data_IF_985011948376
#
_entry.id   IF_985011948376
#
_cell.length_a   1.000
_cell.length_b   1.000
_cell.length_c   1.000
_cell.angle_alpha   90.00
_cell.angle_beta   90.00
_cell.angle_gamma   90.00
#
_symmetry.space_group_name_H-M   'P 1'
#
loop_
_entity.id
_entity.type
_entity.pdbx_description
1 polymer ?
#
# COMPACT_ATOMS: atom_id res chain seq x y z
N UNK A 1 42.98 -9.44 -4.29
CA UNK A 1 43.12 -8.04 -4.53
C UNK A 1 41.69 -8.00 -4.41
N UNK A 2 40.74 -7.66 -3.96
CA UNK A 2 39.31 -7.49 -4.54
C UNK A 2 38.55 -6.38 -4.59
N UNK A 3 37.72 -6.82 -6.05
CA UNK A 3 37.39 -5.83 -6.60
C UNK A 3 36.50 -5.26 -5.93
N UNK A 4 37.17 -3.73 -6.44
CA UNK A 4 35.96 -2.38 -5.56
C UNK A 4 34.53 -3.37 -5.93
N UNK A 5 33.48 -3.42 -5.41
CA UNK A 5 31.97 -3.22 -5.72
C UNK A 5 31.31 -2.51 -6.52
N UNK A 6 31.23 -3.10 -7.49
CA UNK A 6 31.01 -1.84 -8.41
C UNK A 6 28.97 -1.89 -8.50
N UNK A 7 28.87 -1.68 -7.07
CA UNK A 7 27.76 -2.24 -6.79
C UNK A 7 27.14 -0.16 -6.50
N UNK A 8 25.44 -0.24 -6.59
CA UNK A 8 24.88 0.67 -6.70
C UNK A 8 23.46 0.85 -6.04
N UNK A 9 23.24 2.00 -5.23
CA UNK A 9 22.11 1.88 -4.00
C UNK A 9 21.11 2.80 -4.62
N UNK A 10 20.04 2.76 -4.73
CA UNK A 10 19.23 3.69 -5.67
C UNK A 10 18.12 3.69 -3.73
N UNK A 11 17.96 5.09 -3.49
CA UNK A 11 17.89 5.31 -1.92
C UNK A 11 16.19 5.85 -2.10
N UNK A 12 15.22 5.02 -1.96
CA UNK A 12 13.91 5.54 -2.03
C UNK A 12 13.17 5.94 -0.50
N UNK A 13 12.26 7.04 -0.49
CA UNK A 13 11.56 7.76 0.96
C UNK A 13 10.60 7.24 0.49
N UNK A 14 10.22 6.20 1.71
CA UNK A 14 8.71 5.53 2.06
C UNK A 14 8.18 6.57 3.21
N UNK A 15 7.52 7.70 2.66
CA UNK A 15 6.99 8.73 4.06
C UNK A 15 5.36 8.88 3.58
N UNK A 16 4.62 9.21 4.58
CA UNK A 16 3.27 9.48 4.56
C UNK A 16 2.40 9.05 5.77
N UNK A 17 1.22 9.78 6.01
CA UNK A 17 0.63 9.84 7.24
C UNK A 17 -0.07 8.30 7.45
N UNK A 18 -0.17 7.47 6.75
CA UNK A 18 -0.14 6.06 6.75
C UNK A 18 0.46 5.34 5.94
N UNK A 19 0.74 4.12 6.39
CA UNK A 19 1.51 2.78 5.69
C UNK A 19 1.00 1.87 5.68
N UNK A 20 1.13 0.48 5.12
CA UNK A 20 0.67 -0.62 5.62
C UNK A 20 1.30 -1.82 4.24
N UNK A 21 2.53 -2.62 5.17
CA UNK A 21 2.99 -3.56 4.36
C UNK A 21 2.83 -4.99 4.95
N UNK A 22 1.94 -5.75 3.78
CA UNK A 22 1.27 -6.78 4.10
C UNK A 22 2.21 -8.35 4.07
N UNK A 23 2.38 -9.15 4.69
CA UNK A 23 3.30 -10.28 4.40
C UNK A 23 1.95 -11.60 4.80
N UNK A 24 1.63 -11.68 5.73
CA UNK A 24 0.21 -12.30 5.85
C UNK A 24 -0.82 -12.08 6.36
N UNK A 25 -1.61 -11.33 6.41
CA UNK A 25 -2.65 -11.19 6.79
C UNK A 25 -3.74 -11.29 5.40
N UNK A 26 -4.32 -12.64 5.85
CA UNK A 26 -5.75 -12.80 4.82
C UNK A 26 -7.16 -12.78 5.25
N UNK A 27 -7.80 -12.25 4.43
CA UNK A 27 -9.86 -12.19 4.86
C UNK A 27 -9.77 -10.92 6.00
N UNK A 28 -10.49 -11.04 7.12
CA UNK A 28 -10.85 -9.96 8.35
C UNK A 28 -10.13 -9.36 8.89
N UNK A 29 -8.88 -10.14 9.09
CA UNK A 29 -7.39 -9.19 9.84
C UNK A 29 -6.50 -9.13 9.31
N UNK A 30 -6.33 -8.14 8.78
CA UNK A 30 -5.48 -7.57 7.89
C UNK A 30 -3.93 -7.03 8.47
N UNK A 31 -2.67 -7.41 8.71
CA UNK A 31 -2.11 -7.24 9.47
C UNK A 31 -1.02 -5.81 8.60
N UNK A 32 0.31 -5.32 9.01
CA UNK A 32 1.24 -4.67 8.69
C UNK A 32 2.31 -5.39 9.30
N UNK A 33 3.43 -5.28 8.76
CA UNK A 33 4.58 -5.27 8.98
C UNK A 33 5.04 -4.11 9.73
N UNK A 34 6.29 -4.49 10.32
CA UNK A 34 6.66 -3.07 11.44
C UNK A 34 7.84 -2.27 10.41
N UNK A 35 7.81 -2.51 9.14
CA UNK A 35 8.68 -1.72 8.33
C UNK A 35 8.14 -2.43 6.45
N UNK A 36 8.87 -1.63 5.69
CA UNK A 36 8.57 -2.08 4.17
C UNK A 36 8.90 -3.22 3.86
N UNK A 37 8.22 -3.64 2.92
CA UNK A 37 8.57 -5.46 2.57
C UNK A 37 8.99 -5.00 1.25
N UNK A 38 9.92 -6.41 0.87
CA UNK A 38 10.44 -6.15 -0.54
C UNK A 38 9.61 -6.49 -1.45
N UNK A 39 8.34 -7.45 -1.24
CA UNK A 39 7.69 -7.63 -2.00
C UNK A 39 6.51 -6.23 -2.65
N UNK A 40 6.26 -5.50 -0.81
CA UNK A 40 5.57 -3.85 -1.44
C UNK A 40 6.10 -3.08 -2.29
N UNK A 41 7.61 -3.10 -1.80
CA UNK A 41 8.49 -1.69 -3.05
C UNK A 41 8.53 -2.34 -4.20
N UNK A 42 8.82 -3.58 -4.54
CA UNK A 42 9.11 -4.31 -6.02
C UNK A 42 7.85 -3.52 -6.63
N UNK A 43 6.27 -3.93 -5.78
CA UNK A 43 5.72 -3.92 -6.39
C UNK A 43 4.99 -1.93 -6.49
N UNK A 44 5.73 -1.60 -6.01
CA UNK A 44 5.50 0.28 -6.19
C UNK A 44 5.96 0.18 -7.05
N UNK A 45 7.50 0.07 -7.65
CA UNK A 45 8.42 -0.23 -8.32
C UNK A 45 7.90 -0.64 -9.49
N UNK A 46 7.23 -1.34 -9.64
CA UNK A 46 6.55 -2.06 -10.74
C UNK A 46 5.48 -1.78 -11.58
N UNK A 47 4.26 -0.85 -10.70
CA UNK A 47 3.46 0.12 -10.75
C UNK A 47 4.42 0.94 -11.53
N UNK A 48 4.90 1.90 -10.84
CA UNK A 48 5.89 3.05 -11.29
C UNK A 48 6.23 3.00 -12.83
N UNK A 49 6.94 1.69 -13.11
CA UNK A 49 7.46 1.12 -14.34
C UNK A 49 6.11 0.93 -15.32
N UNK A 50 5.21 0.66 -14.70
CA UNK A 50 3.48 0.44 -15.51
C UNK A 50 3.39 -1.25 -15.93
N UNK A 51 4.31 -1.91 -15.03
CA UNK A 51 4.25 -3.03 -15.72
C UNK A 51 3.06 -3.89 -15.24
N UNK A 52 2.45 -4.56 -16.26
CA UNK A 52 1.18 -5.75 -15.97
C UNK A 52 1.55 -6.95 -14.65
N UNK A 53 0.30 -7.12 -13.72
CA UNK A 53 0.60 -8.12 -12.72
C UNK A 53 1.10 -9.57 -13.09
N UNK A 54 0.90 -9.78 -14.34
CA UNK A 54 1.11 -11.46 -14.81
C UNK A 54 2.37 -10.97 -15.64
N UNK A 55 3.40 -10.16 -15.93
CA UNK A 55 4.28 -9.80 -16.51
C UNK A 55 5.26 -10.50 -15.21
N UNK A 56 6.79 -10.97 -15.99
CA UNK A 56 7.66 -11.41 -14.89
C UNK A 56 8.73 -10.22 -14.52
N UNK A 57 8.84 -10.12 -13.21
CA UNK A 57 9.61 -9.01 -12.77
C UNK A 57 10.81 -8.96 -13.17
N UNK A 58 11.13 -9.74 -13.82
CA UNK A 58 12.85 -9.40 -14.63
C UNK A 58 14.29 -8.79 -13.22
N UNK A 59 14.93 -8.21 -13.77
CA UNK A 59 16.02 -7.79 -12.93
C UNK A 59 15.57 -7.35 -11.40
N UNK A 60 13.98 -6.47 -11.36
CA UNK A 60 13.28 -5.81 -10.36
C UNK A 60 13.88 -6.90 -9.47
N UNK A 61 13.18 -7.57 -8.99
CA UNK A 61 13.31 -9.51 -8.85
C UNK A 61 14.66 -9.50 -7.64
N UNK A 62 15.58 -9.56 -8.54
CA UNK A 62 17.26 -9.60 -8.29
C UNK A 62 17.51 -8.67 -7.56
N UNK A 63 17.08 -7.36 -7.62
CA UNK A 63 17.79 -6.11 -6.59
C UNK A 63 18.07 -6.48 -5.01
N UNK A 64 19.01 -6.51 -4.42
CA UNK A 64 19.23 -6.26 -2.78
C UNK A 64 18.15 -5.61 -2.30
N UNK A 65 17.40 -6.00 -1.03
CA UNK A 65 17.17 -4.83 -0.58
C UNK A 65 17.16 -4.24 1.14
N UNK A 66 17.43 -3.74 1.25
CA UNK A 66 17.40 -2.80 2.48
C UNK A 66 16.65 -1.93 3.22
N UNK A 67 16.27 -1.58 4.12
CA UNK A 67 15.31 -0.83 5.12
C UNK A 67 16.28 -0.36 6.19
N UNK A 68 16.00 1.13 6.36
CA UNK A 68 16.29 2.03 7.32
C UNK A 68 15.35 2.34 8.49
N UNK A 69 15.10 2.37 9.36
CA UNK A 69 13.98 3.02 10.14
C UNK A 69 13.96 4.35 10.77
N UNK A 70 14.25 5.71 9.98
CA UNK A 70 14.58 6.17 10.33
C UNK A 70 13.37 7.28 11.56
N UNK A 71 11.99 7.02 11.45
CA UNK A 71 10.70 7.07 11.91
C UNK A 71 10.11 5.89 11.63
N UNK A 72 10.00 4.89 13.04
CA UNK A 72 9.61 3.61 12.75
C UNK A 72 7.95 3.92 12.79
N UNK A 73 7.46 4.92 13.35
CA UNK A 73 5.92 5.02 13.69
C UNK A 73 5.28 4.27 14.82
N UNK A 74 4.19 4.78 14.78
CA UNK A 74 3.23 3.74 15.48
C UNK A 74 2.20 2.87 14.52
N UNK A 75 1.71 1.89 15.44
CA UNK A 75 0.80 1.05 15.23
C UNK A 75 -0.55 1.36 14.81
N UNK A 76 -1.65 1.68 14.13
CA UNK A 76 -2.67 2.12 14.30
C UNK A 76 -3.50 0.69 13.90
N UNK A 77 -5.02 0.35 14.09
CA UNK A 77 -5.55 0.00 13.92
C UNK A 77 -6.78 0.16 13.57
N UNK A 78 -7.40 0.04 12.22
CA UNK A 78 -8.43 0.84 11.89
C UNK A 78 -9.71 0.01 11.90
N UNK A 79 -11.12 0.27 12.31
CA UNK A 79 -12.58 -1.16 12.11
C UNK A 79 -12.93 0.04 10.74
N UNK A 80 -12.72 -1.23 10.04
CA UNK A 80 -13.26 -0.88 8.23
C UNK A 80 -14.70 -2.15 8.07
N UNK A 81 -15.72 -1.44 8.56
CA UNK A 81 -17.11 -1.44 8.00
C UNK A 81 -17.03 -1.33 6.52
N UNK A 82 -17.67 -2.63 5.75
CA UNK A 82 -17.98 -2.15 4.41
C UNK A 82 -19.54 -2.99 4.26
N UNK A 83 -20.67 -2.29 3.77
CA UNK A 83 -22.06 -2.86 3.05
C UNK A 83 -22.99 -2.72 4.42
N UNK A 84 -22.66 -1.73 5.33
CA UNK A 84 -23.68 -1.39 6.11
C UNK A 84 -24.34 -0.04 6.00
N UNK A 85 -25.76 0.16 7.11
CA UNK A 85 -26.36 0.71 6.25
C UNK A 85 -27.10 1.47 5.34
N UNK A 86 -28.28 2.29 4.83
CA UNK A 86 -29.17 2.09 3.68
C UNK A 86 -28.07 3.11 2.54
N UNK A 87 -28.69 2.61 1.80
CA UNK A 87 -27.84 3.13 0.17
C UNK A 87 -28.84 3.50 -0.60
N UNK A 88 -28.69 4.95 -1.35
CA UNK A 88 -29.56 5.29 -2.00
C UNK A 88 -30.01 4.64 -3.71
N UNK A 89 -30.94 4.21 -3.84
CA UNK A 89 -31.03 3.23 -5.22
C UNK A 89 -30.65 4.03 -6.39
N UNK A 90 -29.64 3.28 -7.25
CA UNK A 90 -28.60 3.83 -8.15
C UNK A 90 -29.52 3.22 -9.51
N UNK A 91 -29.01 3.95 -10.71
CA UNK A 91 -29.38 3.61 -12.13
C UNK A 91 -29.10 2.45 -12.63
N UNK A 92 -27.85 2.32 -12.13
CA UNK A 92 -27.71 0.79 -12.42
C UNK A 92 -28.34 -0.48 -11.27
N UNK A 93 -29.06 -0.15 -10.42
CA UNK A 93 -29.12 -1.31 -9.68
C UNK A 93 -30.72 -1.22 -10.65
N UNK A 94 -31.27 -0.52 -11.42
CA UNK A 94 -32.40 -0.78 -12.00
C UNK A 94 -32.21 -1.95 -13.39
N UNK A 95 -31.35 -1.52 -13.65
CA UNK A 95 -30.79 -2.43 -14.54
C UNK A 95 -30.38 -3.68 -14.30
N UNK A 96 -29.57 -3.46 -13.49
CA UNK A 96 -29.46 -5.33 -12.73
C UNK A 96 -30.54 -5.94 -12.39
N UNK A 97 -31.56 -5.32 -12.02
CA UNK A 97 -33.13 -5.75 -11.35
C UNK A 97 -34.20 -5.38 -12.16
N UNK A 98 -34.67 -6.66 -12.98
CA UNK A 98 -35.92 -6.32 -13.59
C UNK A 98 -37.28 -5.79 -12.54
N UNK A 99 -37.61 -6.78 -12.20
CA UNK A 99 -38.49 -6.73 -10.96
C UNK A 99 -38.34 -5.12 -10.22
N UNK A 100 -37.34 -4.40 -9.63
CA UNK A 100 -37.18 -3.07 -9.18
C UNK A 100 -37.40 -2.62 -10.13
N UNK A 101 -37.18 -2.37 -11.42
CA UNK A 101 -37.52 -1.62 -12.32
C UNK A 101 -38.80 -1.16 -12.79
N UNK A 102 -39.06 -2.73 -13.07
CA UNK A 102 -41.16 -2.45 -12.78
C UNK A 102 -41.59 -2.13 -11.55
N UNK A 103 -41.17 -1.92 -10.56
CA UNK A 103 -41.67 -1.71 -9.11
C UNK A 103 -41.54 0.19 -8.77
N UNK A 104 -40.15 0.24 -9.87
CA UNK A 104 -40.09 1.66 -9.58
C UNK A 104 -40.81 2.56 -11.04
N UNK A 105 -41.21 1.71 -11.65
CA UNK A 105 -42.42 2.76 -12.46
C UNK A 105 -43.99 2.61 -12.20
N UNK A 106 -44.42 1.18 -10.81
CA UNK A 106 -45.61 1.05 -11.04
C UNK A 106 -45.50 1.75 -9.44
N UNK A 107 -44.75 2.26 -8.32
CA UNK A 107 -45.02 3.55 -7.24
C UNK A 107 -45.52 4.66 -7.72
N UNK A 108 -46.70 4.83 -7.21
CA UNK A 108 -47.36 6.11 -7.62
C UNK A 108 -47.18 6.75 -5.97
N UNK A 109 -45.93 6.81 -5.77
CA UNK A 109 -46.00 7.29 -4.65
C UNK A 109 -46.49 8.53 -4.16
N UNK A 110 -47.47 9.43 -4.00
CA UNK A 110 -47.76 10.75 -3.93
C UNK A 110 -46.94 11.52 -3.20
N UNK A 111 -46.09 12.35 -4.36
CA UNK A 111 -45.00 13.58 -4.01
C UNK A 111 -46.11 14.97 -2.72
N UNK A 112 -45.75 14.20 -1.30
CA UNK A 112 -46.15 14.75 0.21
C UNK A 112 -46.04 16.05 -0.57
N UNK A 113 -47.21 17.32 -0.10
CA UNK A 113 -46.96 18.20 -0.12
C UNK A 113 -45.54 19.47 0.10
N UNK A 114 -45.18 20.21 -0.61
CA UNK A 114 -44.43 20.80 -0.62
C UNK A 114 -44.39 21.88 1.18
N UNK A 115 -43.71 20.91 2.38
CA UNK A 115 -43.68 21.65 3.17
C UNK A 115 -41.88 21.20 4.09
N UNK A 116 -41.31 22.10 3.73
CA UNK A 116 -39.61 21.91 4.88
C UNK A 116 -38.92 20.71 4.53
N UNK A 117 -38.76 20.13 3.47
CA UNK A 117 -37.77 18.90 2.81
C UNK A 117 -37.55 19.22 1.63
N UNK A 118 -35.91 19.07 1.56
CA UNK A 118 -35.23 19.52 0.16
C UNK A 118 -35.38 18.26 -0.84
N UNK A 119 -35.61 19.22 -1.99
CA UNK A 119 -36.03 18.53 -3.08
C UNK A 119 -35.86 17.48 -3.68
N UNK A 120 -36.65 16.58 -4.02
CA UNK A 120 -36.47 15.03 -4.36
C UNK A 120 -35.76 15.00 -5.81
N UNK A 121 -34.44 14.85 -5.75
CA UNK A 121 -33.89 14.80 -7.69
C UNK A 121 -34.67 13.44 -8.12
N UNK A 122 -34.09 13.25 -9.78
CA UNK A 122 -34.86 12.92 -10.76
C UNK A 122 -34.79 10.97 -10.27
N UNK A 123 -34.83 10.87 -9.37
CA UNK A 123 -34.33 9.32 -8.64
C UNK A 123 -34.95 9.45 -7.37
N UNK A 124 -36.24 9.77 -7.18
CA UNK A 124 -36.98 9.74 -5.68
C UNK A 124 -36.30 9.37 -4.53
N UNK A 125 -36.75 9.16 -3.55
CA UNK A 125 -35.76 8.61 -2.30
C UNK A 125 -36.15 6.99 -2.15
N UNK A 126 -36.16 6.26 -3.11
CA UNK A 126 -36.00 5.14 -2.81
C UNK A 126 -35.01 4.40 -2.49
N UNK A 127 -34.89 4.31 -0.50
CA UNK A 127 -33.60 3.79 -0.39
C UNK A 127 -33.76 2.05 0.23
N UNK A 128 -32.38 1.77 -0.28
CA UNK A 128 -32.07 0.35 -0.40
C UNK A 128 -31.55 -0.42 1.28
N UNK A 129 -32.16 -1.37 1.72
CA UNK A 129 -32.21 -1.93 3.63
C UNK A 129 -30.14 -2.38 3.21
N UNK A 130 -29.93 -3.02 2.24
CA UNK A 130 -29.09 -3.37 2.17
C UNK A 130 -28.60 -3.65 0.42
N UNK A 131 -27.25 -2.96 0.26
CA UNK A 131 -26.38 -3.55 -0.84
C UNK A 131 -25.23 -2.74 -1.48
N UNK A 132 -23.92 -3.13 -0.75
CA UNK A 132 -22.77 -3.23 -1.95
C UNK A 132 -22.19 -4.08 -2.08
N UNK A 133 -22.28 -5.22 -2.98
CA UNK A 133 -21.56 -6.48 -3.56
C UNK A 133 -22.44 -6.53 -4.88
N UNK A 134 -21.62 -7.42 -5.54
CA UNK A 134 -21.95 -7.76 -6.65
C UNK A 134 -22.69 -9.33 -6.70
N UNK A 135 -23.51 -9.05 -7.99
CA UNK A 135 -24.82 -9.95 -7.63
C UNK A 135 -23.78 -11.38 -7.13
N UNK A 136 -24.56 -12.50 -6.81
CA UNK A 136 -24.39 -13.94 -5.74
C UNK A 136 -25.14 -14.57 -6.53
N UNK A 137 -24.91 -16.09 -6.50
CA UNK A 137 -25.90 -17.37 -6.97
C UNK A 137 -27.06 -16.92 -7.54
N UNK A 138 -26.64 -16.21 -9.00
CA UNK A 138 -27.38 -16.11 -10.37
C UNK A 138 -28.45 -16.99 -10.14
N UNK A 139 -29.82 -16.79 -10.05
CA UNK A 139 -30.91 -17.78 -10.48
C UNK A 139 -31.60 -16.95 -11.70
N UNK A 140 -32.57 -18.03 -12.46
CA UNK A 140 -33.49 -17.38 -13.36
C UNK A 140 -34.51 -17.36 -12.18
N UNK A 141 -35.05 -16.03 -12.10
CA UNK A 141 -36.30 -15.62 -11.38
C UNK A 141 -38.15 -16.65 -11.82
N UNK A 142 -38.19 -17.61 -11.36
CA UNK A 142 -39.60 -18.34 -11.51
C UNK A 142 -40.46 -17.32 -12.72
N UNK A 143 -40.67 -16.78 -12.17
CA UNK A 143 -41.93 -15.50 -12.63
C UNK A 143 -41.86 -15.07 -14.23
N UNK A 144 -40.63 -14.82 -14.07
CA UNK A 144 -40.03 -13.59 -15.63
C UNK A 144 -39.18 -14.33 -16.20
N UNK A 145 -38.42 -15.64 -15.66
CA UNK A 145 -37.24 -16.08 -16.45
C UNK A 145 -35.57 -15.52 -16.40
N UNK A 146 -35.96 -14.36 -15.63
CA UNK A 146 -34.64 -13.23 -15.73
C UNK A 146 -33.74 -13.71 -14.93
N UNK A 147 -32.63 -13.29 -15.26
CA UNK A 147 -31.15 -13.88 -14.18
C UNK A 147 -30.86 -12.71 -13.07
N UNK A 148 -31.77 -12.85 -11.78
CA UNK A 148 -31.59 -12.09 -10.79
C UNK A 148 -30.55 -12.83 -9.64
N UNK A 149 -30.02 -11.92 -8.57
CA UNK A 149 -28.79 -12.60 -7.16
C UNK A 149 -30.14 -13.00 -6.63
N UNK A 150 -30.19 -14.60 -6.11
CA UNK A 150 -30.40 -15.14 -5.35
C UNK A 150 -30.22 -14.90 -3.38
N UNK A 151 -29.82 -14.00 -3.67
CA UNK A 151 -29.48 -13.50 -2.11
C UNK A 151 -28.93 -11.84 -2.51
N UNK A 152 -30.04 -11.09 -2.37
CA UNK A 152 -30.76 -9.84 -2.05
C UNK A 152 -29.69 -9.12 -0.86
N UNK A 153 -29.79 -9.57 0.41
CA UNK A 153 -29.67 -9.14 1.48
C UNK A 153 -27.98 -9.59 2.10
N UNK A 154 -26.78 -8.56 2.32
CA UNK A 154 -25.63 -8.90 3.43
C UNK A 154 -26.04 -8.23 4.11
N UNK A 155 -24.69 -9.11 4.98
CA UNK A 155 -24.61 -8.57 6.59
C UNK A 155 -23.24 -8.01 6.20
N UNK A 156 -23.21 -6.99 7.47
CA UNK A 156 -21.85 -5.65 7.07
C UNK A 156 -20.71 -6.71 7.75
N UNK A 157 -19.74 -6.39 6.59
CA UNK A 157 -18.49 -7.25 6.86
C UNK A 157 -17.56 -6.18 7.92
N UNK A 158 -17.49 -6.81 8.44
CA UNK A 158 -16.32 -5.88 9.46
C UNK A 158 -14.74 -6.19 9.23
N UNK A 159 -13.94 -5.48 9.06
CA UNK A 159 -12.41 -6.11 8.94
C UNK A 159 -11.59 -5.37 9.95
N UNK A 160 -10.33 -5.64 10.25
CA UNK A 160 -9.76 -4.69 11.49
C UNK A 160 -8.64 -4.78 10.19
N UNK A 161 -8.02 -3.66 9.73
CA UNK A 161 -6.90 -3.41 8.79
C UNK A 161 -5.97 -2.63 9.99
N UNK A 162 -4.33 -3.55 10.17
CA UNK A 162 -3.60 -2.43 10.86
C UNK A 162 -2.76 -1.72 9.99
N UNK A 163 -2.16 -0.41 10.25
CA UNK A 163 -1.09 0.42 9.13
C UNK A 163 0.11 1.24 10.65
N UNK A 164 0.77 1.61 9.89
CA UNK A 164 1.92 2.55 10.49
C UNK A 164 0.96 3.92 10.36
N UNK A 165 1.23 4.79 11.30
CA UNK A 165 1.20 5.91 11.58
C UNK A 165 2.13 6.90 11.33
N UNK A 166 2.48 8.10 10.93
CA UNK A 166 4.20 8.79 10.79
C UNK A 166 5.21 7.76 11.06
N UNK A 167 5.08 7.02 9.88
CA UNK A 167 6.41 6.10 9.48
C UNK A 167 7.07 6.80 8.56
N UNK A 168 8.67 6.53 8.85
CA UNK A 168 9.31 7.39 7.72
C UNK A 168 10.70 6.57 7.49
N UNK A 169 11.05 5.43 6.43
CA UNK A 169 12.08 4.64 6.07
C UNK A 169 12.53 5.11 5.10
N UNK A 170 14.12 5.20 5.10
CA UNK A 170 14.94 4.79 4.00
C UNK A 170 14.70 3.65 3.17
N UNK A 171 14.39 3.31 2.52
CA UNK A 171 14.85 2.27 1.71
C UNK A 171 16.21 2.09 0.50
N UNK A 172 16.77 1.20 0.53
CA UNK A 172 18.23 0.88 -0.34
C UNK A 172 17.25 -0.18 -1.42
N UNK A 173 18.05 -0.49 -2.91
CA UNK A 173 17.59 -0.90 -3.92
C UNK A 173 19.46 -1.32 -4.60
N UNK A 174 19.96 -2.24 -3.97
CA UNK A 174 21.14 -2.53 -4.25
C UNK A 174 21.50 -3.14 -5.27
N UNK A 175 21.88 -2.98 -6.52
CA UNK A 175 22.10 -3.67 -8.18
C UNK A 175 23.57 -3.05 -8.55
N UNK A 176 24.33 -4.03 -9.69
CA UNK A 176 24.92 -3.61 -9.88
C UNK A 176 25.01 -2.89 -11.93
N UNK A 177 23.52 -3.05 -11.82
CA UNK A 177 23.44 -1.95 -13.56
C UNK A 177 22.74 -0.65 -12.73
N UNK A 178 23.19 0.11 -12.38
CA UNK A 178 23.32 1.48 -12.68
C UNK A 178 21.98 2.10 -13.46
N UNK A 179 21.79 1.77 -14.71
CA UNK A 179 20.83 2.14 -15.56
C UNK A 179 19.55 0.96 -14.97
N UNK A 180 19.64 0.32 -14.75
CA UNK A 180 18.16 -0.09 -14.06
C UNK A 180 17.69 0.51 -13.15
N UNK A 181 18.54 0.97 -12.15
CA UNK A 181 18.34 1.64 -10.94
C UNK A 181 17.93 3.02 -11.00
N UNK A 182 18.51 3.79 -12.55
CA UNK A 182 17.94 5.09 -13.11
C UNK A 182 16.75 5.47 -13.91
N UNK A 183 16.38 4.00 -13.98
CA UNK A 183 15.45 3.97 -14.82
C UNK A 183 13.92 3.83 -13.72
N UNK A 184 14.48 3.08 -12.90
CA UNK A 184 13.54 2.89 -11.55
C UNK A 184 13.04 4.36 -10.83
N UNK A 185 14.17 4.90 -10.66
CA UNK A 185 14.27 6.28 -10.17
C UNK A 185 13.43 7.04 -10.71
N UNK A 186 13.62 7.40 -12.33
CA UNK A 186 12.85 8.00 -13.11
C UNK A 186 11.24 7.96 -13.25
N UNK A 187 10.61 6.45 -13.18
CA UNK A 187 9.86 5.87 -13.14
C UNK A 187 8.75 5.94 -11.58
N UNK A 188 9.67 6.42 -10.51
CA UNK A 188 9.22 6.60 -9.22
C UNK A 188 8.51 7.96 -9.44
N UNK A 189 9.40 9.24 -9.57
CA UNK A 189 8.93 10.39 -9.75
C UNK A 189 7.56 10.86 -11.67
N UNK A 190 8.00 9.76 -11.90
CA UNK A 190 7.25 9.75 -13.29
C UNK A 190 6.37 8.84 -13.62
N UNK A 191 5.17 8.34 -12.47
CA UNK A 191 4.79 6.92 -12.49
C UNK A 191 4.38 6.65 -13.68
N UNK A 192 3.83 5.70 -14.49
CA UNK A 192 2.63 5.71 -15.43
C UNK A 192 1.27 4.84 -14.49
N UNK A 193 1.42 4.68 -13.18
CA UNK A 193 0.44 4.28 -12.68
C UNK A 193 0.88 4.74 -11.12
N UNK A 194 -0.29 5.43 -10.35
CA UNK A 194 -0.98 6.06 -9.12
C UNK A 194 0.21 4.96 -8.08
N UNK A 195 0.60 5.62 -7.37
CA UNK A 195 1.65 4.88 -6.40
C UNK A 195 1.28 4.81 -5.23
N UNK A 196 1.24 3.93 -4.28
CA UNK A 196 0.97 4.10 -2.42
C UNK A 196 1.67 3.06 -1.63
N UNK A 197 1.58 3.02 -0.22
CA UNK A 197 2.77 3.09 0.50
C UNK A 197 1.40 1.79 1.12
N UNK A 198 1.78 0.62 0.23
CA UNK A 198 1.34 -0.45 0.27
C UNK A 198 -0.33 -0.39 -0.19
N UNK A 199 -1.38 -0.02 0.86
CA UNK A 199 -2.74 0.01 0.64
C UNK A 199 -3.21 1.09 -0.41
N UNK A 200 -4.02 1.43 -1.05
CA UNK A 200 -4.44 2.39 -1.75
C UNK A 200 -5.18 3.70 -1.62
N UNK A 201 -5.04 3.57 -0.13
CA UNK A 201 -5.69 4.81 0.67
C UNK A 201 -4.25 5.39 1.25
N UNK A 202 -3.19 4.82 1.18
CA UNK A 202 -2.13 5.19 1.59
C UNK A 202 -0.83 5.77 0.22
N UNK A 203 -1.60 7.56 -0.09
CA UNK A 203 -0.58 8.26 -0.92
C UNK A 203 0.67 8.48 0.04
N UNK A 204 1.94 8.15 -0.78
CA UNK A 204 3.67 8.39 -0.40
C UNK A 204 3.15 10.39 -0.38
N UNK A 205 4.20 10.96 0.76
CA UNK A 205 4.10 12.35 0.79
C UNK A 205 5.41 12.65 -0.14
N UNK A 206 5.69 13.64 -0.95
CA UNK A 206 7.09 14.30 -1.28
C UNK A 206 7.56 12.98 -2.07
N UNK A 207 8.83 13.64 -2.58
CA UNK A 207 9.47 12.72 -3.77
C UNK A 207 9.99 11.35 -2.66
N UNK A 208 10.29 10.28 -3.94
CA UNK A 208 10.20 8.86 -3.45
C UNK A 208 11.90 8.65 -3.51
N UNK A 209 12.21 9.03 -5.13
CA UNK A 209 13.55 8.85 -5.13
C UNK A 209 14.99 9.79 -5.00
N UNK A 210 15.10 9.69 -3.85
CA UNK A 210 16.74 10.45 -3.45
C UNK A 210 17.76 10.68 -4.06
N UNK A 211 17.64 9.55 -4.86
CA UNK A 211 19.33 9.57 -5.58
C UNK A 211 19.59 8.41 -5.88
N UNK A 212 20.97 7.99 -5.99
CA UNK A 212 21.88 6.95 -6.14
C UNK A 212 23.33 6.76 -5.78
N UNK A 213 23.47 6.41 -5.01
CA UNK A 213 24.53 5.96 -4.09
C UNK A 213 25.56 5.41 -4.56
N UNK A 214 26.63 5.38 -4.37
CA UNK A 214 27.80 4.20 -4.96
C UNK A 214 27.89 3.32 -3.91
N UNK A 215 28.52 2.04 -4.07
CA UNK A 215 28.73 0.75 -2.74
C UNK A 215 27.78 -0.16 -2.55
N UNK A 216 27.63 -0.65 -1.37
CA UNK A 216 26.70 -0.93 -0.51
C UNK A 216 25.57 -0.51 0.04
N UNK A 217 24.82 -1.17 0.29
CA UNK A 217 23.52 -0.44 1.17
C UNK A 217 23.54 -0.09 2.72
N UNK A 218 25.20 -0.79 3.19
CA UNK A 218 25.35 -0.49 4.48
C UNK A 218 25.96 1.10 4.09
N UNK A 219 26.89 1.05 3.04
CA UNK A 219 27.50 2.19 3.04
C UNK A 219 26.96 3.57 2.52
N UNK A 220 25.82 3.06 1.85
CA UNK A 220 24.76 4.20 1.48
C UNK A 220 23.92 4.69 2.86
N UNK A 221 23.18 3.75 3.19
CA UNK A 221 22.40 4.18 4.98
C UNK A 221 23.57 4.89 5.91
N UNK A 222 24.78 4.20 5.75
CA UNK A 222 25.95 5.69 6.85
C UNK A 222 26.04 6.36 6.40
N UNK A 223 26.58 6.90 5.27
CA UNK A 223 26.66 8.37 4.75
C UNK A 223 25.61 8.95 4.42
N UNK A 224 24.21 8.74 4.62
CA UNK A 224 23.23 9.56 3.91
C UNK A 224 22.25 10.15 5.60
N UNK A 225 22.16 11.32 5.95
CA UNK A 225 21.59 11.98 6.87
C UNK A 225 20.22 10.81 7.40
N UNK A 226 19.42 11.26 8.29
CA UNK A 226 18.45 10.85 8.56
C UNK A 226 17.22 11.37 7.55
N UNK A 227 16.27 11.07 7.25
CA UNK A 227 15.10 12.00 6.32
C UNK A 227 14.60 13.15 7.21
N UNK A 228 14.00 13.98 6.53
CA UNK A 228 13.78 15.17 7.65
C UNK A 228 12.38 14.68 8.22
N UNK A 229 12.09 15.62 9.45
CA UNK A 229 11.27 15.68 10.43
C UNK A 229 11.30 13.63 11.42
N UNK A 230 12.48 13.13 11.27
CA UNK A 230 12.79 11.84 12.11
C UNK A 230 13.18 12.71 13.43
N UNK A 231 13.59 13.71 13.61
CA UNK A 231 14.05 14.05 14.69
C UNK A 231 12.19 15.07 15.41
N UNK A 232 10.95 14.35 15.72
CA UNK A 232 10.03 14.86 15.68
C UNK A 232 9.70 16.00 16.31
N UNK A 233 8.49 16.88 15.86
CA UNK A 233 7.73 17.85 16.50
C UNK A 233 7.04 16.51 17.57
N UNK A 234 7.75 16.75 18.63
CA UNK A 234 7.31 16.21 20.43
C UNK A 234 7.53 17.45 20.76
N UNK A 235 6.35 17.49 21.83
CA UNK A 235 5.98 18.78 22.60
C UNK A 235 7.34 17.95 23.80
N UNK A 236 8.41 18.11 23.71
CA UNK A 236 9.08 17.50 24.86
C UNK A 236 10.50 18.35 24.53
N UNK A 237 11.17 19.48 25.81
CA UNK A 237 12.30 19.68 26.06
C UNK A 237 12.95 19.96 24.78
N UNK A 238 13.83 21.31 24.44
CA UNK A 238 14.55 21.38 23.36
C UNK A 238 15.91 20.48 24.12
N UNK A 239 16.53 19.94 23.45
CA UNK A 239 17.62 19.32 24.18
C UNK A 239 17.91 17.96 23.80
N UNK A 240 16.94 17.04 23.33
CA UNK A 240 17.01 15.43 23.44
C UNK A 240 17.16 14.76 21.70
N UNK A 241 18.49 14.74 21.94
CA UNK A 241 18.84 14.65 20.71
C UNK A 241 18.30 13.07 20.31
N UNK A 242 17.26 12.65 19.45
CA UNK A 242 17.03 11.36 19.26
C UNK A 242 18.40 10.28 18.92
N UNK A 243 18.47 9.50 19.73
CA UNK A 243 19.63 8.26 19.37
C UNK A 243 20.28 8.01 17.72
N UNK A 244 20.85 8.48 17.96
CA UNK A 244 21.78 8.48 16.36
C UNK A 244 22.15 7.44 15.68
N UNK A 245 21.35 6.39 16.08
CA UNK A 245 21.39 4.94 15.50
C UNK A 245 20.13 4.81 15.25
N UNK A 246 19.05 4.74 13.97
CA UNK A 246 17.90 3.74 13.45
C UNK A 246 18.71 2.46 13.49
N UNK A 247 17.36 1.86 13.51
CA UNK A 247 17.23 0.04 12.93
C UNK A 247 17.71 0.05 11.67
N UNK A 248 18.31 -0.65 10.67
CA UNK A 248 18.48 -0.96 9.62
C UNK A 248 18.20 -2.84 9.46
N UNK A 249 17.70 -3.39 8.78
CA UNK A 249 17.14 -4.69 8.41
C UNK A 249 18.10 -4.64 6.58
N UNK A 250 18.76 -5.39 6.37
CA UNK A 250 19.49 -5.92 5.07
C UNK A 250 19.52 -7.64 4.50
N UNK A 251 18.94 -7.41 3.39
CA UNK A 251 18.94 -8.87 2.96
C UNK A 251 19.68 -9.54 2.94
N UNK A 252 19.95 -10.65 3.27
CA UNK A 252 20.85 -11.49 3.65
C UNK A 252 20.71 -13.38 2.24
N UNK A 253 22.24 -12.82 1.34
CA UNK A 253 22.05 -14.08 0.75
C UNK A 253 22.39 -15.62 0.95
N UNK A 254 22.00 -15.46 2.24
CA UNK A 254 22.32 -17.01 3.03
C UNK A 254 21.49 -16.99 4.13
N UNK A 255 20.54 -18.06 4.65
CA UNK A 255 20.07 -18.44 5.82
C UNK A 255 21.09 -17.99 6.74
N UNK A 256 20.34 -17.23 8.08
CA UNK A 256 20.79 -17.02 9.03
C UNK A 256 20.68 -18.00 10.39
N UNK A 257 21.45 -18.53 11.40
CA UNK A 257 21.02 -19.08 12.14
C UNK A 257 20.49 -18.67 13.08
N UNK A 258 19.00 -19.05 13.60
CA UNK A 258 18.35 -19.11 14.61
C UNK A 258 17.49 -17.79 13.96
N UNK A 259 17.43 -17.24 12.58
CA UNK A 259 16.38 -16.25 12.27
C UNK A 259 15.19 -16.96 11.46
N UNK A 260 13.96 -16.69 11.64
CA UNK A 260 13.38 -16.94 10.84
C UNK A 260 12.97 -16.35 9.85
N UNK A 261 12.93 -17.12 8.54
CA UNK A 261 12.56 -16.07 7.22
C UNK A 261 11.05 -15.12 6.98
N UNK A 262 11.57 -14.41 6.38
CA UNK A 262 10.21 -13.66 5.62
C UNK A 262 9.76 -14.27 4.59
N UNK A 263 8.55 -14.38 4.70
CA UNK A 263 8.06 -14.41 2.92
C UNK A 263 7.41 -13.26 1.98
N UNK A 264 8.39 -12.58 1.65
CA UNK A 264 8.05 -11.75 1.07
C UNK A 264 9.13 -11.35 -0.35
N UNK A 265 9.69 -12.10 -0.73
CA UNK A 265 10.28 -12.38 -2.00
C UNK A 265 9.61 -12.78 -2.94
N UNK A 266 9.33 -11.04 -4.06
CA UNK A 266 8.67 -11.29 -4.90
C UNK A 266 8.49 -12.17 -5.67
N UNK A 267 8.15 -13.32 -6.01
CA UNK A 267 7.68 -14.12 -7.31
C UNK A 267 6.53 -13.57 -8.34
N UNK A 268 5.64 -13.22 -8.26
CA UNK A 268 4.08 -13.22 -9.11
C UNK A 268 3.53 -12.24 -8.44
N UNK A 269 2.41 -11.39 -9.22
CA UNK A 269 1.62 -10.34 -8.38
C UNK A 269 0.50 -10.76 -9.05
N UNK A 270 -0.26 -12.08 -9.78
CA UNK A 270 -1.38 -12.23 -10.67
C UNK A 270 -2.08 -12.32 -9.81
N UNK A 271 -3.38 -12.11 -10.69
CA UNK A 271 -4.71 -11.70 -10.06
C UNK A 271 -5.59 -12.51 -9.30
N UNK A 272 -4.82 -13.78 -9.52
CA UNK A 272 -5.46 -14.98 -8.37
C UNK A 272 -5.26 -14.57 -7.31
N UNK A 273 -3.90 -14.19 -7.23
CA UNK A 273 -2.83 -13.97 -6.03
C UNK A 273 -1.37 -13.63 -5.95
N UNK A 274 -1.03 -12.65 -5.17
CA UNK A 274 0.52 -12.58 -5.32
C UNK A 274 1.35 -13.92 -4.24
N UNK A 275 2.31 -14.42 -5.19
CA UNK A 275 2.80 -15.55 -4.81
C UNK A 275 4.48 -14.75 -4.82
N UNK A 276 4.77 -15.44 -3.12
CA UNK A 276 6.28 -14.84 -2.36
C UNK A 276 6.70 -15.99 -1.61
N UNK A 277 8.35 -16.19 -2.59
CA UNK A 277 9.46 -16.81 -1.77
C UNK A 277 9.50 -16.26 -0.61
N UNK A 278 11.01 -17.35 0.15
CA UNK A 278 11.42 -17.17 1.49
C UNK A 278 12.42 -15.90 1.08
N UNK A 279 12.38 -15.06 2.56
CA UNK A 279 13.93 -14.06 2.54
C UNK A 279 14.33 -14.35 3.67
N UNK A 280 15.77 -13.98 3.89
CA UNK A 280 16.51 -14.02 5.32
C UNK A 280 16.87 -12.45 5.15
N UNK A 281 17.13 -12.16 5.92
CA UNK A 281 18.03 -10.65 6.67
C UNK A 281 18.58 -10.41 8.25
N UNK A 282 19.35 -9.60 8.19
CA UNK A 282 20.15 -9.23 9.35
C UNK A 282 19.35 -8.12 9.45
N UNK A 283 19.54 -7.59 11.39
CA UNK A 283 19.05 -6.40 11.59
C UNK A 283 20.43 -5.80 12.57
N UNK A 284 20.66 -4.52 12.57
CA UNK A 284 21.95 -4.11 12.59
C UNK A 284 21.32 -2.78 13.12
N UNK A 285 22.25 -1.76 14.48
CA UNK A 285 21.92 -0.78 14.57
C UNK A 285 23.31 -0.05 13.81
N UNK A 286 22.34 0.79 12.76
CA UNK A 286 23.32 2.05 12.13
C UNK A 286 24.19 2.86 12.61
N UNK A 287 24.86 3.27 12.46
CA UNK A 287 25.50 4.89 13.15
C UNK A 287 25.92 5.90 11.54
N UNK A 288 24.80 6.89 12.04
CA UNK A 288 25.22 7.58 10.51
C UNK A 288 26.73 8.42 10.99
N UNK A 289 27.51 8.79 9.99
CA UNK A 289 28.73 9.53 9.82
C UNK A 289 28.68 11.09 10.13
N UNK A 290 29.70 11.34 10.26
CA UNK A 290 29.63 13.22 10.98
C UNK A 290 29.37 13.59 9.54
N UNK A 291 29.51 13.48 8.56
CA UNK A 291 29.73 14.03 7.21
C UNK A 291 28.94 13.21 6.20
N UNK A 292 27.79 12.76 6.64
CA UNK A 292 26.39 11.92 6.13
C UNK A 292 26.09 13.54 5.78
N UNK A 293 25.89 13.15 3.77
CA UNK A 293 24.73 13.87 2.84
C UNK A 293 23.79 14.21 3.92
N UNK A 294 23.18 15.59 3.42
CA UNK A 294 22.16 16.10 3.79
C UNK A 294 20.83 16.05 2.51
N UNK A 295 19.72 16.42 2.80
CA UNK A 295 18.54 16.30 1.43
C UNK A 295 18.49 17.47 1.45
N UNK A 296 19.14 18.13 -0.11
CA UNK A 296 18.83 19.48 -0.45
C UNK A 296 17.24 20.39 -0.77
N UNK A 297 16.73 18.96 -0.93
CA UNK A 297 15.30 19.48 -1.19
C UNK A 297 14.64 18.08 -0.97
N UNK A 298 13.49 17.80 -0.14
CA UNK A 298 12.18 16.84 0.01
C UNK A 298 11.11 17.68 0.12
N UNK A 299 10.27 17.68 -1.17
CA UNK A 299 9.14 18.45 -1.19
C UNK A 299 7.50 17.54 -0.69
#
# INVERSE_FOLDING_TARGET
MSGANDAHVLLVRLAGPLQSWGITGRFARRDTHSRPTKSGVIGLCAAALGLPREEPLGELAEVRFGVRADRPGTSLRDYHTVGGGRYPLRPRDLITDHQRAARATTDPSPVPPLDDAPEPGPFGRAELEAWYGSPKYVTADPASGALVSAQLRRHSLITERWYLADAAFLVGLEHEDRALLERVAHALEHPKRLLWLGRKACPPSGDLALGIAPGSLRDAFETHALLPDAVGCGTGSPGARPSARPWAWFESPRPIPGVGPLSDQPVRFGADGATHGLRWETRHRITIAAHARGWDIIL
#
